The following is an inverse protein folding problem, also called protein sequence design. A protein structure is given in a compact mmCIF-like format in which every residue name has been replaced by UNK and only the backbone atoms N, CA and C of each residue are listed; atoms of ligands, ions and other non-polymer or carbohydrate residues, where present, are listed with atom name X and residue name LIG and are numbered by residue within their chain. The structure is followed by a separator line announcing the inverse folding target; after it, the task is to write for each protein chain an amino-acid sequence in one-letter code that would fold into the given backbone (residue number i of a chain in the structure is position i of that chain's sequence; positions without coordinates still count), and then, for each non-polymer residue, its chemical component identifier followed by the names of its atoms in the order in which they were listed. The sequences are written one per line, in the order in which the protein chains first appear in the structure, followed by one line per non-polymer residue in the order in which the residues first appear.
data_IF_441559804546
#
_entry.id   IF_441559804546
#
_cell.length_a   1.000
_cell.length_b   1.000
_cell.length_c   1.000
_cell.angle_alpha   90.00
_cell.angle_beta   90.00
_cell.angle_gamma   90.00
#
_symmetry.space_group_name_H-M   'P 1'
#
loop_
_entity.id
_entity.type
_entity.pdbx_description
1 polymer ?
#
# COMPACT_ATOMS: atom_id res chain seq x y z
N UNK A 1 -10.30 -20.66 14.77
CA UNK A 1 -10.92 -20.07 13.82
C UNK A 1 -10.30 -18.91 13.31
N UNK A 2 -10.84 -17.58 14.61
CA UNK A 2 -9.85 -16.53 14.17
C UNK A 2 -8.50 -16.18 13.61
N UNK A 3 -7.82 -17.33 14.34
CA UNK A 3 -6.36 -17.16 13.93
C UNK A 3 -5.71 -18.03 12.57
N UNK A 4 -6.82 -18.76 12.53
CA UNK A 4 -6.19 -19.07 10.96
C UNK A 4 -7.21 -17.98 9.67
N UNK A 5 -7.98 -17.74 9.89
CA UNK A 5 -8.71 -16.69 9.36
C UNK A 5 -7.35 -15.26 8.89
N UNK A 6 -6.56 -14.89 10.32
CA UNK A 6 -5.84 -14.03 9.86
C UNK A 6 -4.96 -14.29 9.40
N UNK A 7 -3.92 -15.69 9.56
CA UNK A 7 -3.16 -16.22 8.71
C UNK A 7 -3.57 -16.37 7.22
N UNK A 8 -4.66 -16.22 6.62
CA UNK A 8 -4.77 -16.80 5.64
C UNK A 8 -4.83 -14.84 5.03
N UNK A 9 -5.82 -13.77 5.77
CA UNK A 9 -5.28 -12.27 4.88
C UNK A 9 -3.83 -12.10 5.18
N UNK A 10 -3.00 -13.07 6.06
CA UNK A 10 -1.43 -12.47 5.86
C UNK A 10 -0.85 -13.14 4.48
N UNK A 11 -1.24 -14.06 4.36
CA UNK A 11 -1.15 -15.23 3.15
C UNK A 11 -1.58 -14.38 2.20
N UNK A 12 -2.58 -13.95 1.94
CA UNK A 12 -2.97 -13.12 0.48
C UNK A 12 -1.87 -11.84 0.35
N UNK A 13 -2.16 -11.12 1.61
CA UNK A 13 -0.95 -10.06 1.46
C UNK A 13 0.66 -10.70 1.00
N UNK A 14 0.91 -11.48 0.98
CA UNK A 14 1.89 -12.06 0.99
C UNK A 14 2.30 -12.28 -0.33
N UNK A 15 1.05 -13.48 -1.34
CA UNK A 15 1.18 -13.65 -2.18
C UNK A 15 1.00 -12.64 -3.38
N UNK A 16 0.61 -11.21 -2.90
CA UNK A 16 0.42 -9.98 -3.96
C UNK A 16 1.52 -9.60 -4.50
N UNK A 17 2.83 -9.81 -3.27
CA UNK A 17 3.86 -8.93 -4.08
C UNK A 17 5.13 -9.61 -5.29
N UNK A 18 4.12 -10.78 -5.19
CA UNK A 18 4.45 -12.68 -6.36
C UNK A 18 3.83 -12.06 -7.40
N UNK A 19 3.00 -12.28 -7.15
CA UNK A 19 1.21 -11.98 -7.99
C UNK A 19 1.76 -10.63 -9.30
N UNK A 20 1.74 -9.98 -8.61
CA UNK A 20 1.86 -8.57 -9.02
C UNK A 20 3.13 -8.47 -9.35
N UNK A 21 4.75 -8.62 -10.17
CA UNK A 21 5.66 -9.10 -10.00
C UNK A 21 5.44 -8.44 -11.78
N UNK A 22 6.55 -7.48 -12.28
CA UNK A 22 6.88 -7.13 -13.53
C UNK A 22 7.98 -7.95 -13.94
N UNK A 23 8.71 -8.64 -13.58
CA UNK A 23 10.47 -9.31 -13.64
C UNK A 23 10.16 -10.84 -14.93
N UNK A 24 10.29 -10.46 -15.52
CA UNK A 24 10.77 -11.13 -16.86
C UNK A 24 11.59 -12.09 -17.18
N UNK A 25 12.98 -11.80 -16.23
CA UNK A 25 14.54 -12.73 -16.15
C UNK A 25 14.25 -14.21 -16.01
N UNK A 26 13.42 -14.79 -15.07
CA UNK A 26 13.70 -16.24 -14.85
C UNK A 26 12.07 -16.44 -15.18
N UNK A 27 12.27 -18.10 -15.23
CA UNK A 27 10.83 -18.75 -14.93
C UNK A 27 10.24 -18.90 -14.00
N UNK A 28 11.00 -18.31 -12.26
CA UNK A 28 10.44 -18.21 -11.11
C UNK A 28 9.25 -16.92 -11.27
N UNK A 29 9.77 -15.82 -11.76
CA UNK A 29 9.42 -14.62 -11.87
C UNK A 29 7.75 -14.60 -12.78
N UNK A 30 8.16 -15.18 -13.60
CA UNK A 30 6.84 -15.50 -14.67
C UNK A 30 5.71 -16.58 -13.81
N UNK A 31 6.53 -17.75 -13.92
CA UNK A 31 5.34 -18.63 -12.79
C UNK A 31 4.75 -18.30 -11.44
N UNK A 32 5.18 -17.45 -10.40
CA UNK A 32 4.88 -16.64 -9.50
C UNK A 32 3.49 -15.39 -9.91
N UNK A 33 3.64 -14.68 -11.08
CA UNK A 33 3.20 -13.67 -11.85
C UNK A 33 1.64 -14.91 -12.41
N UNK A 34 1.89 -15.90 -13.09
CA UNK A 34 0.94 -16.39 -14.04
C UNK A 34 0.37 -17.52 -13.00
N UNK A 35 0.09 -18.14 -11.44
CA UNK A 35 0.21 -18.81 -10.83
C UNK A 35 -1.53 -18.46 -10.47
N UNK A 36 -2.55 -19.48 -10.31
CA UNK A 36 -3.26 -19.47 -9.70
C UNK A 36 -3.10 -18.37 -7.87
N UNK A 37 -4.23 -17.95 -7.55
CA UNK A 37 -4.46 -17.46 -6.08
C UNK A 37 -5.47 -17.68 -5.48
N UNK A 38 -5.37 -17.61 -4.10
CA UNK A 38 -7.23 -17.43 -3.87
C UNK A 38 -7.76 -16.34 -3.98
N UNK A 39 -9.42 -16.96 -3.91
CA UNK A 39 -10.40 -16.25 -4.26
C UNK A 39 -10.86 -14.94 -3.55
N UNK A 40 -10.23 -14.44 -2.33
CA UNK A 40 -10.20 -13.69 -1.41
C UNK A 40 -8.98 -12.63 -2.21
N UNK A 41 -7.80 -12.77 -2.30
CA UNK A 41 -6.92 -12.18 -2.85
C UNK A 41 -7.98 -11.82 -4.68
N UNK A 42 -8.14 -12.59 -5.63
CA UNK A 42 -8.62 -11.99 -6.60
C UNK A 42 -9.54 -11.13 -6.51
N UNK A 43 -10.62 -11.12 -6.13
CA UNK A 43 -11.75 -10.40 -5.56
C UNK A 43 -11.18 -8.69 -4.93
N UNK A 44 -9.89 -8.86 -3.83
CA UNK A 44 -9.17 -7.62 -4.05
C UNK A 44 -8.74 -6.90 -5.23
N UNK A 45 -7.82 -7.46 -6.04
CA UNK A 45 -7.33 -7.29 -6.96
C UNK A 45 -8.55 -6.80 -8.48
N UNK A 46 -9.21 -7.23 -8.11
CA UNK A 46 -10.76 -7.53 -9.74
C UNK A 46 -11.47 -6.04 -9.12
N UNK A 47 -11.41 -6.10 -7.73
CA UNK A 47 -12.47 -4.45 -7.06
C UNK A 47 -11.75 -3.36 -7.22
N UNK A 48 -9.61 -3.38 -7.38
CA UNK A 48 -9.28 -2.21 -6.81
C UNK A 48 -9.20 -1.70 -8.47
N UNK A 49 -8.65 -3.03 -10.01
CA UNK A 49 -8.59 -2.55 -10.68
C UNK A 49 -10.22 -1.80 -11.23
N UNK A 50 -11.43 -2.43 -10.66
CA UNK A 50 -12.58 -1.75 -11.69
C UNK A 50 -12.91 -0.48 -11.40
N UNK A 51 -12.60 -0.03 -9.81
CA UNK A 51 -13.03 1.54 -9.13
C UNK A 51 -12.00 2.05 -8.24
N UNK A 52 -10.95 1.22 -7.68
CA UNK A 52 -9.93 2.12 -6.60
C UNK A 52 -10.49 1.99 -5.48
N UNK A 53 -11.40 0.72 -5.34
CA UNK A 53 -12.28 0.02 -4.05
C UNK A 53 -11.44 -0.89 -3.34
N UNK A 54 -11.32 -0.69 -1.79
CA UNK A 54 -10.71 -2.14 -0.61
C UNK A 54 -11.41 -2.78 -0.73
N UNK A 55 -11.81 -4.31 -0.77
CA UNK A 55 -12.54 -5.26 -0.11
C UNK A 55 -12.15 -5.44 1.16
N UNK A 56 -12.40 -5.32 2.27
CA UNK A 56 -12.22 -5.66 3.64
C UNK A 56 -12.89 -6.63 4.31
N UNK A 57 -12.06 -7.98 4.67
CA UNK A 57 -12.23 -8.80 5.54
C UNK A 57 -12.03 -8.57 6.92
N UNK A 58 -12.63 -9.67 7.98
CA UNK A 58 -12.27 -9.67 9.32
C UNK A 58 -10.88 -9.67 8.97
N UNK A 59 -10.16 -9.53 10.35
CA UNK A 59 -8.94 -9.83 11.03
C UNK A 59 -7.99 -9.86 9.95
N UNK A 60 -8.27 -7.98 9.43
CA UNK A 60 -6.60 -7.79 8.40
C UNK A 60 -5.80 -7.08 9.11
N UNK A 61 -5.00 -7.80 9.10
CA UNK A 61 -3.72 -7.26 10.08
C UNK A 61 -3.06 -5.75 8.90
N UNK A 62 -2.81 -5.68 7.45
CA UNK A 62 -2.59 -4.42 6.50
C UNK A 62 -4.04 -3.51 6.12
N UNK A 63 -3.89 -2.44 7.09
CA UNK A 63 -4.83 -1.54 6.59
C UNK A 63 -4.70 -1.21 5.04
N UNK A 64 -6.01 -0.40 4.41
CA UNK A 64 -5.90 0.01 2.90
C UNK A 64 -4.52 0.57 2.42
N UNK A 65 -3.95 1.46 3.25
CA UNK A 65 -2.86 1.78 2.88
C UNK A 65 -1.93 0.82 2.55
N UNK A 66 -1.83 -0.12 3.53
CA UNK A 66 -0.77 -0.68 2.70
C UNK A 66 -1.27 -1.69 1.29
N UNK A 67 -2.11 -2.02 1.30
CA UNK A 67 -2.46 -2.48 -0.07
C UNK A 67 -2.37 -1.39 -1.13
N UNK A 68 -2.49 -0.11 -1.06
CA UNK A 68 -2.17 0.78 -1.92
C UNK A 68 -1.14 1.15 -2.26
N UNK A 69 -0.03 1.00 -1.19
CA UNK A 69 1.53 1.17 -1.32
C UNK A 69 2.04 -0.20 -2.19
N UNK A 70 1.08 -1.02 -2.23
CA UNK A 70 1.37 -2.65 -2.94
C UNK A 70 1.25 -2.18 -4.27
N UNK A 71 -0.05 -1.61 -4.50
CA UNK A 71 -0.96 -1.26 -5.98
C UNK A 71 -0.14 -0.33 -6.67
N UNK A 72 0.20 0.57 -5.75
CA UNK A 72 1.05 1.60 -6.82
C UNK A 72 2.72 1.56 -6.59
N UNK A 73 3.27 0.34 -5.83
CA UNK A 73 4.72 0.09 -6.10
C UNK A 73 4.76 -0.90 -7.51
N UNK A 74 3.58 -1.44 -7.81
CA UNK A 74 3.65 -2.16 -8.96
C UNK A 74 2.87 -1.87 -10.24
N UNK A 75 2.26 -0.18 -10.13
CA UNK A 75 1.86 -0.01 -10.91
C UNK A 75 0.10 -0.69 -11.33
N UNK A 76 -0.55 -0.48 -10.38
CA UNK A 76 -1.55 -1.48 -10.47
C UNK A 76 -2.48 -0.17 -10.38
N UNK A 77 -3.02 0.77 -11.39
CA UNK A 77 -4.06 1.55 -11.15
C UNK A 77 -5.53 0.71 -11.33
N UNK A 78 -6.41 1.78 -11.16
CA UNK A 78 -7.89 1.19 -11.48
C UNK A 78 -8.14 2.24 -12.76
N UNK A 79 -9.24 1.05 -13.29
CA UNK A 79 -9.33 1.52 -14.57
C UNK A 79 -10.67 2.47 -14.60
N UNK A 80 -11.17 3.00 -13.43
CA UNK A 80 -12.31 4.22 -12.92
C UNK A 80 -11.45 4.99 -11.77
N UNK A 81 -11.75 6.22 -11.89
CA UNK A 81 -12.06 6.39 -10.06
C UNK A 81 -13.35 7.06 -10.06
N UNK A 82 -13.64 7.36 -8.59
CA UNK A 82 -14.61 7.65 -8.48
C UNK A 82 -15.25 8.70 -9.10
N UNK A 83 -16.42 8.69 -9.65
CA UNK A 83 -16.99 9.75 -10.27
C UNK A 83 -17.25 11.54 -9.50
N UNK A 84 -17.13 11.31 -8.03
CA UNK A 84 -17.51 12.44 -7.38
C UNK A 84 -15.99 13.38 -7.90
N UNK A 85 -15.30 12.39 -7.79
CA UNK A 85 -13.71 13.55 -7.91
C UNK A 85 -13.78 14.08 -9.09
N UNK A 86 -14.89 13.93 -10.53
CA UNK A 86 -15.34 14.85 -11.76
C UNK A 86 -15.17 16.02 -10.89
N UNK A 87 -16.20 16.12 -10.09
CA UNK A 87 -16.62 17.65 -9.30
C UNK A 87 -15.61 18.39 -8.88
N UNK A 88 -14.41 18.09 -9.19
CA UNK A 88 -13.75 19.39 -8.17
C UNK A 88 -12.81 19.94 -9.22
N UNK A 89 -12.83 21.37 -8.75
CA UNK A 89 -11.89 22.21 -9.61
C UNK A 89 -10.65 21.69 -9.68
N UNK A 90 -9.97 21.54 -11.02
CA UNK A 90 -8.58 21.07 -10.87
C UNK A 90 -7.84 22.05 -10.40
N UNK A 91 -7.86 22.98 -10.65
CA UNK A 91 -7.01 24.41 -10.04
C UNK A 91 -6.65 24.39 -8.53
N UNK A 92 -8.19 24.15 -7.71
CA UNK A 92 -8.10 23.85 -6.56
C UNK A 92 -7.59 22.68 -6.24
N UNK A 93 -7.84 21.31 -6.84
CA UNK A 93 -7.23 20.02 -6.44
C UNK A 93 -5.60 20.10 -6.46
N UNK A 94 -5.06 20.86 -7.04
CA UNK A 94 -3.37 20.83 -7.32
C UNK A 94 -3.19 21.85 -6.01
N UNK A 95 -3.66 22.65 -5.80
CA UNK A 95 -3.26 24.03 -5.19
C UNK A 95 -3.51 23.03 -3.94
N UNK A 96 -4.39 21.85 -3.06
CA UNK A 96 -4.09 21.31 -1.91
C UNK A 96 -3.55 20.14 -2.08
N UNK A 97 -3.01 19.16 -3.07
CA UNK A 97 -2.45 18.23 -3.47
C UNK A 97 -1.02 18.89 -2.64
N UNK A 98 -0.20 20.33 -3.48
CA UNK A 98 0.73 20.71 -3.59
C UNK A 98 0.97 21.11 -2.34
N UNK A 99 -0.12 21.93 -1.27
CA UNK A 99 -0.13 22.00 0.02
C UNK A 99 0.54 20.62 1.01
N UNK A 100 -0.61 19.60 0.75
CA UNK A 100 -0.14 18.30 1.59
C UNK A 100 1.26 17.97 1.39
N UNK A 101 1.70 18.43 0.03
CA UNK A 101 3.46 17.91 -0.27
C UNK A 101 4.33 18.31 0.69
N UNK A 102 3.93 20.03 0.79
CA UNK A 102 4.59 21.00 1.58
C UNK A 102 4.74 20.56 2.76
N UNK A 103 3.76 20.32 3.61
CA UNK A 103 3.33 20.09 4.82
C UNK A 103 4.34 18.52 4.84
N UNK A 104 4.43 17.44 4.42
CA UNK A 104 5.13 16.25 4.58
C UNK A 104 6.82 16.66 4.51
N UNK A 105 7.15 17.40 3.43
CA UNK A 105 8.51 17.94 3.08
C UNK A 105 8.94 18.86 4.47
N UNK A 106 8.26 20.11 5.02
CA UNK A 106 8.34 20.70 6.15
C UNK A 106 8.69 20.17 7.47
N UNK A 107 7.89 18.57 7.59
CA UNK A 107 7.85 18.10 9.00
C UNK A 107 9.21 17.12 8.77
N UNK A 108 9.49 16.55 7.54
CA UNK A 108 10.26 15.51 7.05
C UNK A 108 11.80 16.43 7.59
N UNK A 109 11.95 17.67 7.05
CA UNK A 109 12.83 18.67 6.96
C UNK A 109 13.08 19.39 8.77
N UNK A 110 12.48 19.03 9.27
CA UNK A 110 12.30 19.68 11.09
C UNK A 110 12.16 18.58 11.76
N UNK A 111 12.76 17.22 11.47
CA UNK A 111 12.91 15.73 11.89
C UNK A 111 13.99 15.87 12.34
N UNK A 112 14.93 15.04 13.31
CA UNK A 112 16.20 14.95 13.46
C UNK A 112 16.48 13.39 12.80
N UNK A 113 17.87 13.34 11.80
CA UNK A 113 18.10 11.86 11.87
C UNK A 113 17.69 11.02 12.72
N UNK A 114 17.78 9.58 12.61
CA UNK A 114 17.43 8.62 13.17
C UNK A 114 18.38 8.58 14.16
N UNK A 115 19.71 8.50 13.63
CA UNK A 115 21.27 8.95 14.92
C UNK A 115 20.71 9.71 15.91
N UNK A 116 20.56 10.82 15.36
CA UNK A 116 20.67 12.19 16.54
C UNK A 116 19.59 11.74 17.30
N UNK A 117 18.46 11.39 17.12
CA UNK A 117 17.50 10.97 17.81
C UNK A 117 17.72 9.75 18.56
N UNK A 118 18.71 8.17 18.34
CA UNK A 118 18.88 7.55 19.27
C UNK A 118 20.09 7.90 20.15
N UNK A 119 20.89 8.86 19.67
CA UNK A 119 22.05 9.40 20.41
C UNK A 119 21.20 10.17 22.05
N UNK A 120 20.05 11.19 21.76
CA UNK A 120 19.48 11.71 22.52
C UNK A 120 18.75 10.80 23.54
N UNK A 121 18.03 9.49 23.16
CA UNK A 121 17.38 9.01 23.98
C UNK A 121 18.05 7.52 24.83
N UNK A 122 18.96 7.12 23.70
CA UNK A 122 19.93 6.12 24.07
C UNK A 122 20.48 6.20 25.27
N UNK A 123 21.58 7.17 26.14
CA UNK A 123 21.92 7.85 27.07
C UNK A 123 21.20 8.23 28.03
N UNK A 124 19.60 8.08 28.17
CA UNK A 124 19.36 7.70 29.36
C UNK A 124 18.97 6.40 29.68
N UNK A 125 19.25 5.17 29.48
CA UNK A 125 19.71 4.03 29.86
C UNK A 125 20.70 3.41 30.90
N UNK A 126 21.63 4.19 30.80
CA UNK A 126 22.73 3.66 32.04
C UNK A 126 22.86 4.96 32.96
N UNK A 127 22.22 4.79 33.88
CA UNK A 127 22.53 5.99 35.21
C UNK A 127 21.89 5.07 36.00
#
# INVERSE_FOLDING_TARGET
EQSAEEMERVRDFVILHYKLNQRTDTAFWRDCRDREIPETLQRKIALWRARGQFVRYRWEMFHPASWLAIYDGFDVWPDRVDPAVEALDPEQLKRSLEAMRRAVADAVAQTPTHAQFLSAVGRQAVA
#
